data_IF_944731475271
#
_entry.id   IF_944731475271
#
_cell.length_a   1.000
_cell.length_b   1.000
_cell.length_c   1.000
_cell.angle_alpha   90.00
_cell.angle_beta   90.00
_cell.angle_gamma   90.00
#
_symmetry.space_group_name_H-M   'P 1'
#
loop_
_entity.id
_entity.type
_entity.pdbx_description
1 polymer ?
#
# COMPACT_ATOMS: atom_id res chain seq x y z
N UNK A 1 8.24 26.23 8.06
CA UNK A 1 8.21 25.06 9.01
C UNK A 1 6.39 24.58 8.06
N UNK A 2 6.91 23.41 8.16
CA UNK A 2 5.69 22.65 7.39
C UNK A 2 5.47 21.15 7.65
N UNK A 3 3.85 20.48 7.10
CA UNK A 3 3.52 19.35 7.63
C UNK A 3 3.66 18.30 6.25
N UNK A 4 4.09 17.28 5.83
CA UNK A 4 4.06 16.43 5.13
C UNK A 4 3.36 15.05 5.72
N UNK A 5 2.72 14.76 6.43
CA UNK A 5 2.00 13.42 6.66
C UNK A 5 1.29 12.39 5.68
N UNK A 6 1.53 11.33 5.96
CA UNK A 6 0.07 10.33 5.26
C UNK A 6 -0.88 9.43 6.05
N UNK A 7 -1.76 9.17 6.82
CA UNK A 7 -1.49 7.94 7.49
C UNK A 7 -2.82 6.83 6.37
N UNK A 8 -2.63 5.73 6.16
CA UNK A 8 -3.16 4.94 5.83
C UNK A 8 -3.58 3.18 6.57
N UNK A 9 -4.75 3.16 5.89
CA UNK A 9 -4.71 1.72 6.39
C UNK A 9 -5.65 1.10 4.88
N UNK A 10 -5.14 0.04 4.44
CA UNK A 10 -5.76 -0.26 4.15
C UNK A 10 -5.27 -1.99 3.40
N UNK A 11 -5.84 -2.66 2.29
CA UNK A 11 -5.05 -3.78 1.68
C UNK A 11 -4.37 -3.24 0.27
N UNK A 12 -3.47 -4.45 0.62
CA UNK A 12 -2.45 -4.25 -0.62
C UNK A 12 -3.04 -5.17 -1.72
N UNK A 13 -3.06 -4.42 -2.55
CA UNK A 13 -3.46 -4.82 -4.33
C UNK A 13 -3.50 -5.93 -4.55
N UNK A 14 -1.50 -6.01 -5.08
CA UNK A 14 -0.95 -7.23 -5.52
C UNK A 14 0.63 -7.47 -4.57
N UNK A 15 0.58 -8.46 -5.16
CA UNK A 15 2.43 -8.27 -4.66
C UNK A 15 3.60 -7.25 -4.50
N UNK A 16 3.84 -6.95 -3.48
CA UNK A 16 4.88 -6.07 -3.84
C UNK A 16 6.21 -5.87 -5.17
N UNK A 17 6.59 -4.90 -5.36
CA UNK A 17 7.72 -5.71 -6.33
C UNK A 17 8.78 -5.00 -5.74
N UNK A 18 9.64 -5.70 -5.82
CA UNK A 18 10.84 -5.27 -4.92
C UNK A 18 12.06 -5.62 -5.47
N UNK A 19 12.96 -4.09 -5.55
CA UNK A 19 13.92 -4.39 -6.68
C UNK A 19 15.44 -3.73 -5.57
N UNK A 20 16.41 -4.06 -5.66
CA UNK A 20 17.80 -3.87 -5.02
C UNK A 20 18.31 -3.12 -6.10
N UNK A 21 18.25 -1.89 -6.12
CA UNK A 21 19.08 -1.14 -7.17
C UNK A 21 20.79 -0.75 -6.59
N UNK A 22 21.13 -1.42 -5.54
CA UNK A 22 22.32 -0.70 -5.07
C UNK A 22 22.49 -1.80 -4.16
N UNK A 23 23.99 -2.38 -4.43
CA UNK A 23 24.26 -3.26 -3.18
C UNK A 23 24.08 -2.82 -1.89
N UNK A 24 22.95 -3.53 -0.94
CA UNK A 24 23.05 -3.65 0.58
C UNK A 24 21.83 -2.61 0.33
N UNK A 25 21.17 -2.10 -0.57
CA UNK A 25 19.39 -1.14 -0.99
C UNK A 25 18.42 -1.77 -1.55
N UNK A 26 17.32 -2.15 -0.59
CA UNK A 26 16.40 -2.71 -1.03
C UNK A 26 14.93 -1.43 -1.27
N UNK A 27 14.42 -1.89 -2.01
CA UNK A 27 13.05 -0.93 -2.49
C UNK A 27 11.81 -1.52 -2.59
N UNK A 28 10.99 -1.90 -2.23
CA UNK A 28 9.66 -2.08 -2.17
C UNK A 28 8.78 -1.45 -2.43
N UNK A 29 7.88 -1.67 -3.80
CA UNK A 29 6.66 -1.00 -3.72
C UNK A 29 5.61 -1.72 -4.52
N UNK A 30 4.28 -0.79 -3.88
CA UNK A 30 3.48 -2.06 -4.13
C UNK A 30 1.80 -0.73 -4.22
N UNK A 31 1.24 -1.58 -4.21
CA UNK A 31 -0.63 0.01 -3.97
C UNK A 31 -1.45 -1.02 -2.97
N UNK A 32 -2.03 0.19 -2.36
CA UNK A 32 -2.37 0.11 -1.31
C UNK A 32 -4.46 0.42 -1.15
N UNK A 33 -5.02 -0.19 -0.98
CA UNK A 33 -6.51 0.43 -1.42
C UNK A 33 -7.26 0.37 -0.15
N UNK A 34 -7.56 1.87 -0.19
CA UNK A 34 -8.52 2.13 0.50
C UNK A 34 -9.94 2.49 -0.08
N UNK A 35 -11.23 2.09 0.89
CA UNK A 35 -12.02 1.77 0.53
C UNK A 35 -12.96 2.95 1.52
N UNK A 36 -14.14 3.57 1.06
CA UNK A 36 -15.10 4.24 1.76
C UNK A 36 -16.26 3.85 1.00
N UNK A 37 -17.21 3.44 1.79
CA UNK A 37 -18.95 3.79 2.02
C UNK A 37 -19.55 4.83 1.42
N UNK A 38 -20.68 5.46 0.90
CA UNK A 38 -21.20 6.71 1.22
C UNK A 38 -22.74 6.23 0.33
N UNK A 39 -23.23 7.61 0.51
CA UNK A 39 -25.14 7.36 0.25
C UNK A 39 -24.76 7.90 -1.27
N UNK A 40 -25.48 7.55 -1.65
CA UNK A 40 -26.10 8.99 -3.33
C UNK A 40 -27.62 7.97 -3.14
N UNK A 41 -28.10 8.93 -4.18
CA UNK A 41 -29.30 9.25 -4.35
C UNK A 41 -30.36 7.87 -4.91
N UNK A 42 -29.10 7.00 -5.23
CA UNK A 42 -29.52 5.23 -5.56
C UNK A 42 -28.92 4.53 -4.91
N UNK A 43 -28.61 4.90 -3.64
CA UNK A 43 -28.33 4.09 -2.83
C UNK A 43 -27.15 4.24 -2.02
N UNK A 44 -26.68 2.70 -1.89
CA UNK A 44 -24.77 2.62 -0.88
C UNK A 44 -23.92 2.56 -2.47
N UNK A 45 -23.00 3.49 -2.27
CA UNK A 45 -21.95 3.02 -3.27
C UNK A 45 -20.64 3.41 -2.73
N UNK A 46 -19.57 2.64 -3.38
CA UNK A 46 -18.17 2.66 -2.80
C UNK A 46 -16.92 3.15 -3.72
N UNK A 47 -16.28 3.69 -2.62
CA UNK A 47 -15.22 4.29 -3.48
C UNK A 47 -14.09 3.78 -3.45
N UNK A 48 -12.85 3.36 -4.09
CA UNK A 48 -11.57 2.93 -3.68
C UNK A 48 -10.55 3.46 -4.38
N UNK A 49 -9.15 3.64 -3.23
CA UNK A 49 -8.73 4.68 -3.75
C UNK A 49 -7.37 3.66 -3.98
N UNK A 50 -6.31 3.69 -4.96
CA UNK A 50 -5.39 3.16 -4.94
C UNK A 50 -3.98 4.12 -4.60
N UNK A 51 -3.33 3.65 -3.79
CA UNK A 51 -2.23 4.29 -2.81
C UNK A 51 -1.06 3.63 -3.50
N UNK A 52 0.13 4.35 -4.33
CA UNK A 52 1.56 4.16 -4.42
C UNK A 52 2.48 4.07 -3.33
N UNK A 53 2.59 3.35 -3.10
CA UNK A 53 3.60 2.69 -1.64
C UNK A 53 5.38 2.64 -1.85
N UNK A 54 5.68 3.19 -1.37
CA UNK A 54 7.70 2.89 -1.32
C UNK A 54 7.80 2.66 -0.21
N UNK A 55 8.63 2.15 -0.19
CA UNK A 55 9.57 1.48 1.48
C UNK A 55 10.55 1.26 0.94
N UNK A 56 11.85 1.73 1.61
CA UNK A 56 12.87 1.49 1.80
C UNK A 56 14.02 1.05 2.66
N UNK A 57 14.93 0.73 2.50
CA UNK A 57 15.85 -0.59 3.30
C UNK A 57 15.28 -1.56 4.43
N UNK A 58 15.80 -1.59 5.69
CA UNK A 58 15.06 -2.50 6.38
C UNK A 58 13.78 -2.87 6.42
N UNK A 59 12.65 -2.03 6.12
CA UNK A 59 11.13 -2.64 5.81
C UNK A 59 11.18 -2.37 4.72
N UNK A 60 11.87 -2.11 3.62
CA UNK A 60 11.62 -2.85 2.53
C UNK A 60 11.69 -4.22 2.74
N UNK A 61 12.43 -5.13 3.28
CA UNK A 61 13.07 -6.64 3.37
C UNK A 61 12.09 -7.01 4.18
N UNK A 62 11.29 -6.27 5.24
CA UNK A 62 10.22 -6.68 5.63
C UNK A 62 8.93 -7.02 4.98
N UNK A 63 8.97 -6.25 3.89
CA UNK A 63 7.91 -6.18 3.27
C UNK A 63 8.06 -7.70 2.51
N UNK A 64 9.43 -7.61 1.68
CA UNK A 64 9.54 -8.73 0.68
C UNK A 64 9.04 -9.92 1.65
N UNK A 65 9.19 -10.38 2.81
CA UNK A 65 9.49 -10.89 3.70
C UNK A 65 7.40 -11.45 3.52
N UNK A 66 7.43 -10.38 4.39
CA UNK A 66 5.62 -11.06 5.04
C UNK A 66 4.71 -9.82 3.87
N UNK A 67 4.64 -9.32 2.93
CA UNK A 67 3.60 -9.21 3.04
C UNK A 67 3.10 -9.04 1.34
N UNK A 68 1.73 -9.51 0.87
CA UNK A 68 1.26 -9.86 -0.05
C UNK A 68 0.54 -9.49 -0.71
N UNK A 69 0.13 -9.78 -1.84
CA UNK A 69 -1.93 -9.49 -1.89
C UNK A 69 -2.52 -9.59 -1.17
N UNK A 70 -3.34 -8.90 -0.67
CA UNK A 70 -4.17 -9.06 0.57
C UNK A 70 -3.87 -8.57 1.87
N UNK A 71 -2.85 -8.51 2.06
CA UNK A 71 -2.82 -8.08 3.45
C UNK A 71 -2.67 -6.74 4.19
N UNK A 72 -2.96 -6.55 5.13
CA UNK A 72 -4.00 -4.95 5.76
C UNK A 72 -2.69 -4.82 6.56
N UNK A 73 -2.75 -3.71 5.98
CA UNK A 73 -1.49 -2.74 6.40
C UNK A 73 -1.84 -1.38 6.81
N UNK A 74 -1.25 -0.69 8.05
CA UNK A 74 -1.20 0.22 8.44
C UNK A 74 0.27 0.96 8.23
N UNK A 75 -0.24 2.33 7.53
CA UNK A 75 1.23 2.82 6.93
C UNK A 75 1.01 4.51 7.60
N UNK A 76 2.32 4.66 7.44
CA UNK A 76 2.45 6.00 8.29
C UNK A 76 3.65 6.62 7.30
N UNK A 77 3.27 7.79 6.47
CA UNK A 77 4.91 8.26 5.89
C UNK A 77 4.24 9.71 5.18
N UNK A 78 5.01 9.97 4.09
CA UNK A 78 4.68 11.56 3.39
C UNK A 78 4.82 11.14 2.02
N UNK A 79 3.95 12.02 1.54
CA UNK A 79 4.05 12.65 0.13
C UNK A 79 4.94 12.70 -0.70
N UNK A 80 5.26 11.92 -1.50
CA UNK A 80 6.56 12.54 -3.08
C UNK A 80 6.02 12.38 -4.07
N UNK A 81 6.30 13.08 -5.09
CA UNK A 81 6.05 13.49 -6.45
C UNK A 81 7.84 13.38 -7.13
N UNK A 82 7.71 12.39 -7.85
CA UNK A 82 8.47 12.34 -8.61
C UNK A 82 8.43 12.75 -10.32
N UNK A 83 9.31 12.71 -10.94
CA UNK A 83 8.75 13.09 -12.41
C UNK A 83 9.79 11.78 -13.37
N UNK A 84 9.44 11.25 -14.49
CA UNK A 84 10.09 10.16 -15.06
C UNK A 84 9.54 10.90 -16.55
N UNK A 85 10.19 10.19 -17.26
CA UNK A 85 10.35 10.53 -18.90
C UNK A 85 10.05 8.94 -19.51
N UNK A 86 8.79 9.41 -20.67
CA UNK A 86 9.20 8.34 -21.21
C UNK A 86 9.33 8.05 -22.10
N UNK A 87 9.34 6.94 -23.35
CA UNK A 87 10.09 6.83 -24.44
C UNK A 87 10.04 8.00 -25.53
N UNK A 88 9.09 8.33 -25.28
CA UNK A 88 8.13 9.81 -26.45
C UNK A 88 8.79 10.85 -25.73
N UNK A 89 9.79 10.89 -24.79
CA UNK A 89 10.47 12.33 -23.92
C UNK A 89 9.11 12.95 -23.48
N UNK A 90 8.11 12.28 -23.44
CA UNK A 90 6.87 12.70 -22.34
C UNK A 90 6.90 12.83 -20.93
N UNK A 91 6.94 13.87 -20.63
CA UNK A 91 7.19 13.83 -18.86
C UNK A 91 6.26 13.62 -17.99
N UNK A 92 6.18 12.34 -17.23
CA UNK A 92 4.86 11.98 -16.35
C UNK A 92 5.32 12.05 -14.85
N UNK A 93 4.61 12.57 -14.17
CA UNK A 93 4.52 12.82 -12.79
C UNK A 93 4.15 11.81 -12.07
N UNK A 94 4.58 11.29 -10.76
CA UNK A 94 3.75 10.39 -9.98
C UNK A 94 3.63 10.93 -8.52
N UNK A 95 2.84 10.35 -7.67
CA UNK A 95 2.69 10.81 -6.35
C UNK A 95 2.74 9.59 -5.65
N UNK A 96 3.53 9.46 -4.49
CA UNK A 96 3.72 8.03 -3.89
C UNK A 96 3.95 8.77 -2.59
N UNK A 97 3.61 7.66 -1.61
CA UNK A 97 3.60 7.52 -0.74
C UNK A 97 4.87 7.10 0.46
N UNK A 98 5.63 7.88 0.65
CA UNK A 98 6.74 6.81 1.16
C UNK A 98 6.68 6.75 2.70
N UNK A 99 6.97 5.64 3.33
CA UNK A 99 6.53 5.33 4.13
C UNK A 99 7.74 5.21 5.29
N UNK A 100 7.09 5.80 6.64
CA UNK A 100 8.18 5.78 7.25
C UNK A 100 8.18 4.85 8.42
N UNK A 101 6.48 4.75 8.49
CA UNK A 101 6.42 3.31 9.63
C UNK A 101 5.42 2.47 9.48
N UNK A 102 5.42 1.11 9.23
CA UNK A 102 4.30 0.50 8.82
C UNK A 102 3.74 -0.65 10.10
N UNK A 103 2.72 -1.28 10.12
CA UNK A 103 2.57 -2.51 10.69
C UNK A 103 1.58 -3.63 10.08
N UNK A 104 2.08 -4.86 10.04
CA UNK A 104 1.03 -5.89 9.62
C UNK A 104 -0.27 -5.99 10.52
N UNK A 105 -1.07 -6.14 9.99
CA UNK A 105 -2.44 -6.39 10.83
C UNK A 105 -2.95 -7.47 10.38
N UNK A 106 -2.49 -8.11 9.94
CA UNK A 106 -3.32 -9.80 9.24
C UNK A 106 -3.61 -9.95 7.17
N UNK A 107 -3.65 -10.60 6.88
CA UNK A 107 -3.39 -10.99 5.52
C UNK A 107 -4.38 -11.68 5.35
N UNK A 108 -5.83 -11.61 4.29
CA UNK A 108 -6.61 -12.19 3.74
C UNK A 108 -6.00 -13.55 3.20
N UNK A 109 -6.68 -14.65 3.54
CA UNK A 109 -6.74 -15.96 2.81
C UNK A 109 -6.07 -16.13 1.14
N UNK A 110 -5.38 -15.98 0.81
CA UNK A 110 -4.96 -16.01 -0.47
C UNK A 110 -6.18 -17.17 -1.08
N UNK A 111 -6.23 -18.14 -0.75
CA UNK A 111 -6.68 -19.28 -1.33
C UNK A 111 -8.08 -19.43 -1.36
N UNK A 112 -8.72 -18.53 -0.73
CA UNK A 112 -10.14 -18.76 -0.16
C UNK A 112 -10.31 -20.11 0.68
N UNK A 113 -9.63 -20.26 1.67
CA UNK A 113 -10.03 -21.03 2.36
C UNK A 113 -10.86 -20.85 3.12
N UNK A 114 -11.99 -21.44 2.87
CA UNK A 114 -13.09 -21.10 3.42
C UNK A 114 -13.34 -21.01 5.32
N UNK A 115 -12.45 -21.85 5.92
CA UNK A 115 -12.05 -21.91 6.88
C UNK A 115 -11.90 -20.78 7.47
N UNK A 116 -11.12 -20.08 6.63
CA UNK A 116 -10.14 -19.20 7.32
C UNK A 116 -11.36 -18.62 8.28
N UNK A 117 -10.70 -18.78 9.23
CA UNK A 117 -11.46 -18.20 10.15
C UNK A 117 -11.65 -16.86 9.76
N UNK A 118 -11.92 -16.36 9.47
CA UNK A 118 -11.86 -16.11 9.61
C UNK A 118 -12.05 -15.16 10.57
N UNK A 119 -11.96 -15.15 10.73
CA UNK A 119 -11.91 -14.80 11.48
C UNK A 119 -11.66 -13.84 11.83
N UNK A 120 -11.93 -13.87 12.37
CA UNK A 120 -12.15 -13.36 12.97
C UNK A 120 -11.24 -12.10 12.97
N UNK A 121 -11.09 -11.44 12.31
CA UNK A 121 -10.74 -10.63 12.18
C UNK A 121 -10.99 -9.66 12.91
N UNK A 122 -11.66 -9.44 13.36
CA UNK A 122 -12.01 -8.35 13.79
C UNK A 122 -11.26 -7.75 13.34
N UNK A 123 -11.24 -6.42 13.27
CA UNK A 123 -10.26 -5.78 12.87
C UNK A 123 -10.57 -4.98 14.27
N UNK A 124 -9.62 -4.71 14.63
CA UNK A 124 -9.33 -4.24 15.46
C UNK A 124 -9.44 -2.88 15.53
N UNK A 125 -10.43 -2.52 15.24
CA UNK A 125 -11.05 -1.29 15.21
C UNK A 125 -12.35 -0.86 15.01
#
# INVERSE_FOLDING_TARGET
MSVNKVILLGNVGKDPDVRYPQQGQCVASFTLATSERYSTANGPAERTEWHNIVVWGKQAEIVEKYVRKGTKLYIEGKLRTRQWEDRNAIKHYVTEVYADTFELLGSRPQTGDPQAPAAPEKPPF
#
